data_IF_683420979541
#
_entry.id   IF_683420979541
#
_cell.length_a   1.000
_cell.length_b   1.000
_cell.length_c   1.000
_cell.angle_alpha   90.00
_cell.angle_beta   90.00
_cell.angle_gamma   90.00
#
_symmetry.space_group_name_H-M   'P 1'
#
loop_
_entity.id
_entity.type
_entity.pdbx_description
1 polymer ?
#
# COMPACT_ATOMS: atom_id res chain seq x y z
N UNK A 1 -56.28 -15.66 -2.05
CA UNK A 1 -56.31 -16.20 -2.80
C UNK A 1 -54.91 -16.22 -3.56
N UNK A 2 -53.87 -17.88 -4.08
CA UNK A 2 -52.64 -17.51 -4.09
C UNK A 2 -51.92 -18.24 -3.01
N UNK A 3 -52.19 -19.75 -3.18
CA UNK A 3 -51.14 -20.56 -2.24
C UNK A 3 -49.77 -20.93 -3.21
N UNK A 4 -48.67 -20.14 -2.94
CA UNK A 4 -47.65 -20.84 -4.03
C UNK A 4 -47.21 -21.58 -2.98
N UNK A 5 -46.86 -23.17 -3.11
CA UNK A 5 -46.02 -24.37 -2.93
C UNK A 5 -44.71 -24.70 -2.45
N UNK A 6 -44.02 -24.99 -1.10
CA UNK A 6 -43.22 -24.67 -1.00
C UNK A 6 -43.05 -26.15 -1.77
N UNK A 7 -41.53 -26.35 -2.86
CA UNK A 7 -40.55 -27.32 -3.10
C UNK A 7 -39.66 -28.09 -2.14
N UNK A 8 -39.68 -29.18 -1.27
CA UNK A 8 -38.98 -29.51 -0.53
C UNK A 8 -37.79 -30.09 -1.50
N UNK A 9 -36.34 -29.35 -1.84
CA UNK A 9 -35.42 -30.38 -2.17
C UNK A 9 -34.67 -31.47 -1.18
N UNK A 10 -35.08 -32.88 -1.54
CA UNK A 10 -34.33 -34.10 -0.78
C UNK A 10 -32.58 -33.79 -1.38
N UNK A 11 -32.18 -34.33 -0.48
CA UNK A 11 -30.56 -33.83 -0.49
C UNK A 11 -30.47 -35.48 -1.31
N UNK A 12 -29.14 -35.51 -2.19
CA UNK A 12 -28.43 -36.23 -3.02
C UNK A 12 -27.77 -37.41 -2.49
N UNK A 13 -28.14 -38.80 -2.08
CA UNK A 13 -27.31 -39.64 -1.24
C UNK A 13 -26.38 -39.61 -2.54
N UNK A 14 -24.78 -39.78 -2.77
CA UNK A 14 -23.75 -40.43 -3.19
C UNK A 14 -23.61 -41.75 -3.59
N UNK A 15 -23.41 -41.82 -4.99
CA UNK A 15 -23.58 -43.19 -5.50
C UNK A 15 -21.70 -43.82 -5.21
N UNK A 16 -21.85 -44.95 -4.60
CA UNK A 16 -20.43 -45.73 -4.72
C UNK A 16 -19.59 -45.59 -5.53
N UNK A 17 -18.49 -45.08 -5.90
CA UNK A 17 -16.88 -44.71 -6.25
C UNK A 17 -16.14 -46.13 -5.69
N UNK A 18 -15.99 -46.40 -7.03
CA UNK A 18 -15.04 -47.41 -6.80
C UNK A 18 -13.34 -47.55 -6.83
N UNK A 19 -12.86 -48.68 -5.66
CA UNK A 19 -11.98 -48.44 -5.29
C UNK A 19 -10.72 -47.59 -6.61
N UNK A 20 -10.06 -47.06 -6.78
CA UNK A 20 -9.00 -46.37 -7.42
C UNK A 20 -7.30 -47.37 -7.42
N UNK A 21 -6.56 -47.49 -7.89
CA UNK A 21 -5.25 -48.48 -8.39
C UNK A 21 -4.53 -47.44 -7.86
N UNK A 22 -3.73 -47.76 -6.15
CA UNK A 22 -2.43 -47.07 -5.83
C UNK A 22 -1.24 -47.27 -6.74
N UNK A 23 -0.98 -46.20 -7.62
CA UNK A 23 0.27 -46.10 -8.22
C UNK A 23 1.73 -45.98 -7.39
N UNK A 24 2.55 -46.64 -7.66
CA UNK A 24 3.66 -46.67 -6.94
C UNK A 24 4.57 -45.61 -6.48
N UNK A 25 4.73 -45.23 -5.43
CA UNK A 25 5.92 -43.53 -4.51
C UNK A 25 7.06 -43.56 -5.59
N UNK A 26 7.50 -42.54 -5.58
CA UNK A 26 9.05 -41.71 -5.89
C UNK A 26 10.04 -42.60 -4.74
N UNK A 27 10.94 -42.96 -5.28
CA UNK A 27 12.13 -43.30 -4.44
C UNK A 27 13.10 -42.16 -3.99
N UNK A 28 13.74 -42.26 -2.87
CA UNK A 28 14.33 -41.41 -2.29
C UNK A 28 15.57 -40.77 -3.08
N UNK A 29 15.96 -39.67 -3.26
CA UNK A 29 17.17 -39.09 -3.69
C UNK A 29 17.85 -38.96 -2.64
N UNK A 30 19.09 -39.07 -2.50
CA UNK A 30 20.35 -38.68 -2.10
C UNK A 30 20.49 -37.33 -0.93
N UNK A 31 21.00 -37.32 -0.34
CA UNK A 31 21.17 -36.29 1.03
C UNK A 31 22.60 -35.85 0.43
N UNK A 32 22.41 -34.30 0.15
CA UNK A 32 23.88 -33.93 -0.16
C UNK A 32 24.53 -32.99 1.11
N UNK A 33 25.60 -32.69 1.27
CA UNK A 33 26.10 -32.07 2.94
C UNK A 33 25.95 -30.64 2.58
N UNK A 34 26.11 -30.57 3.90
CA UNK A 34 25.84 -28.79 4.37
C UNK A 34 27.25 -27.88 4.70
N UNK A 35 26.97 -26.34 3.66
CA UNK A 35 28.28 -26.10 3.46
C UNK A 35 28.01 -24.68 5.32
N UNK A 36 29.02 -24.14 5.23
CA UNK A 36 29.17 -23.73 6.90
C UNK A 36 28.56 -22.41 7.06
N UNK A 37 28.14 -21.60 7.95
CA UNK A 37 27.43 -20.64 8.52
C UNK A 37 28.51 -19.70 9.08
N UNK A 38 28.81 -18.64 8.38
CA UNK A 38 29.41 -17.26 9.40
C UNK A 38 28.74 -16.95 10.46
N UNK A 39 29.58 -16.12 11.11
CA UNK A 39 29.77 -15.76 12.83
C UNK A 39 28.54 -14.39 12.63
N UNK A 40 28.65 -14.51 14.30
CA UNK A 40 27.73 -13.07 14.50
C UNK A 40 28.29 -12.13 15.50
N UNK A 41 27.57 -10.95 15.00
CA UNK A 41 27.70 -9.73 15.20
C UNK A 41 27.42 -9.31 16.89
N UNK A 42 28.33 -8.48 17.81
CA UNK A 42 27.76 -7.90 18.72
C UNK A 42 27.02 -7.09 18.68
N UNK A 43 25.97 -7.37 19.64
CA UNK A 43 25.12 -5.87 20.84
C UNK A 43 25.96 -5.03 21.35
N UNK A 44 25.39 -3.57 20.38
CA UNK A 44 25.35 -2.43 21.19
C UNK A 44 24.56 -2.53 22.48
N UNK A 45 24.51 -2.01 23.01
CA UNK A 45 23.69 -1.43 24.19
C UNK A 45 23.82 0.15 24.25
N UNK A 46 21.91 0.57 24.02
CA UNK A 46 21.76 2.56 24.39
C UNK A 46 21.22 2.79 25.56
N UNK A 47 21.92 4.23 26.61
CA UNK A 47 20.99 4.19 27.70
C UNK A 47 20.02 5.63 27.61
N UNK A 48 19.21 4.76 28.51
CA UNK A 48 18.12 5.66 28.77
C UNK A 48 18.35 6.90 29.59
N UNK A 49 17.88 8.70 29.54
CA UNK A 49 17.97 9.14 30.30
C UNK A 49 17.34 10.53 29.92
N UNK A 50 16.72 11.06 30.88
CA UNK A 50 15.27 11.39 30.70
C UNK A 50 14.43 12.75 30.98
N UNK A 51 13.20 12.59 30.84
CA UNK A 51 12.28 14.07 30.69
C UNK A 51 12.36 15.07 31.75
N UNK A 52 12.52 16.51 30.78
CA UNK A 52 12.20 17.43 32.38
C UNK A 52 10.91 18.89 31.96
N UNK A 53 9.85 18.87 32.56
CA UNK A 53 9.16 19.63 32.33
C UNK A 53 9.13 20.88 32.96
N UNK A 54 8.25 22.02 32.21
CA UNK A 54 8.20 23.35 32.64
C UNK A 54 7.63 24.35 31.64
N UNK A 55 6.75 24.76 31.89
CA UNK A 55 5.55 25.86 32.52
C UNK A 55 5.66 27.28 31.88
N UNK A 56 4.49 27.40 31.61
CA UNK A 56 3.80 28.57 31.24
C UNK A 56 3.61 29.97 32.06
N UNK A 57 3.98 31.19 30.85
CA UNK A 57 2.30 32.13 31.60
C UNK A 57 2.57 32.88 30.19
N UNK A 58 1.12 33.47 30.08
CA UNK A 58 -0.11 34.05 30.60
C UNK A 58 0.35 35.61 29.59
N UNK A 59 -0.97 36.33 29.63
CA UNK A 59 -0.99 37.56 28.63
C UNK A 59 -1.09 38.87 28.49
N UNK A 60 -0.77 39.60 27.32
CA UNK A 60 -1.44 40.85 27.00
C UNK A 60 -0.85 41.93 27.88
N UNK A 61 -0.91 43.50 27.55
CA UNK A 61 -1.69 43.93 26.30
C UNK A 61 -1.12 44.41 25.16
N UNK A 62 -1.91 45.44 23.99
CA UNK A 62 -1.49 45.87 23.18
C UNK A 62 -1.54 47.39 23.50
N UNK A 63 -1.14 48.44 22.08
CA UNK A 63 -1.39 49.65 21.94
C UNK A 63 -2.23 49.95 20.82
N UNK A 64 -2.99 50.88 20.42
CA UNK A 64 -3.65 50.78 18.84
C UNK A 64 -3.27 52.26 18.82
N UNK A 65 -3.01 52.85 17.14
CA UNK A 65 -3.39 54.25 17.04
C UNK A 65 -2.97 54.39 15.15
N UNK A 66 -3.92 55.36 14.90
CA UNK A 66 -4.35 54.97 13.54
C UNK A 66 -3.44 56.01 12.16
N UNK A 67 -4.03 56.74 11.13
CA UNK A 67 -4.02 56.20 9.97
C UNK A 67 -3.37 57.21 8.78
N UNK A 68 -2.84 57.24 7.83
CA UNK A 68 -2.49 57.95 6.79
C UNK A 68 -2.26 56.78 5.50
N UNK A 69 -3.21 57.10 4.37
CA UNK A 69 -3.09 57.74 3.07
C UNK A 69 -2.72 57.71 1.86
N UNK A 70 -3.98 57.42 1.35
CA UNK A 70 -3.61 56.77 -0.58
C UNK A 70 -3.29 57.83 -1.60
N UNK A 71 -2.48 57.16 -2.41
CA UNK A 71 -2.35 57.94 -3.87
C UNK A 71 -1.59 57.21 -4.99
N UNK A 72 -1.65 56.93 -6.06
CA UNK A 72 -1.82 55.54 -6.94
C UNK A 72 -0.36 55.67 -7.49
N UNK A 73 -0.76 54.46 -8.31
CA UNK A 73 0.35 54.20 -9.27
C UNK A 73 -0.23 53.23 -10.00
N UNK A 74 -0.37 54.10 -11.22
CA UNK A 74 -0.81 52.82 -12.45
C UNK A 74 -0.42 51.71 -12.96
N UNK A 75 -0.46 50.95 -13.79
CA UNK A 75 -0.31 49.86 -14.85
C UNK A 75 1.34 49.10 -14.74
N UNK A 76 1.27 48.21 -14.61
CA UNK A 76 1.78 47.14 -15.27
C UNK A 76 0.56 45.81 -15.89
N UNK A 77 0.39 45.34 -16.62
CA UNK A 77 -0.10 43.68 -16.85
C UNK A 77 1.02 42.83 -16.62
N UNK A 78 1.34 41.98 -15.69
CA UNK A 78 2.15 41.08 -15.39
C UNK A 78 1.59 39.56 -15.21
N UNK A 79 1.80 39.11 -16.20
CA UNK A 79 0.66 37.26 -16.67
C UNK A 79 1.01 36.72 -15.26
N UNK A 80 0.08 36.77 -14.13
CA UNK A 80 0.03 36.01 -13.51
C UNK A 80 -0.50 34.16 -14.04
N UNK A 81 0.62 33.33 -13.39
CA UNK A 81 0.38 32.48 -13.57
C UNK A 81 -0.05 32.10 -12.23
N UNK A 82 -0.47 32.05 -11.65
CA UNK A 82 -1.12 31.78 -10.34
C UNK A 82 -0.07 30.67 -9.39
N UNK A 83 0.80 31.09 -8.72
CA UNK A 83 1.24 30.40 -7.96
C UNK A 83 1.03 29.57 -7.46
N UNK A 84 -0.30 28.23 -7.27
CA UNK A 84 -0.72 27.62 -6.82
C UNK A 84 -0.02 27.51 -5.20
N UNK A 85 -0.67 27.74 -4.35
CA UNK A 85 -0.27 27.63 -3.00
C UNK A 85 0.22 26.51 -2.47
N UNK A 86 1.13 25.92 -2.46
CA UNK A 86 1.86 24.68 -2.35
C UNK A 86 2.36 24.83 -0.96
N UNK A 87 1.18 24.69 -0.12
CA UNK A 87 1.52 24.88 1.49
C UNK A 87 2.32 24.19 2.03
N UNK A 88 2.86 23.66 3.63
CA UNK A 88 3.88 22.67 3.59
C UNK A 88 4.09 21.35 3.65
N UNK A 89 3.94 21.05 2.25
CA UNK A 89 3.70 19.71 1.56
C UNK A 89 5.55 19.90 0.65
N UNK A 90 5.84 19.11 1.40
CA UNK A 90 7.18 18.96 0.76
C UNK A 90 7.78 16.94 0.21
N UNK A 91 7.90 17.78 -0.91
CA UNK A 91 8.45 16.42 -1.71
C UNK A 91 9.73 15.98 -1.35
N UNK A 92 9.89 14.45 -1.24
CA UNK A 92 11.00 13.39 -1.11
C UNK A 92 12.40 13.59 -2.18
N UNK A 93 13.32 14.17 -2.11
CA UNK A 93 14.52 14.61 -2.16
C UNK A 93 15.21 13.03 -2.80
N UNK A 94 15.59 12.72 -3.99
CA UNK A 94 15.58 11.39 -4.49
C UNK A 94 17.10 12.01 -5.36
N UNK A 95 16.56 12.70 -7.04
CA UNK A 95 18.10 12.63 -7.85
C UNK A 95 17.78 14.09 -8.22
N UNK A 96 18.44 14.98 -8.58
CA UNK A 96 18.24 16.45 -9.11
C UNK A 96 16.93 16.26 -10.23
N UNK A 97 17.31 15.72 -11.57
CA UNK A 97 16.90 15.59 -12.71
C UNK A 97 14.95 15.11 -12.47
N UNK A 98 15.05 13.98 -11.62
CA UNK A 98 13.80 13.64 -11.46
C UNK A 98 12.91 14.01 -10.26
N UNK A 99 13.84 15.08 -9.40
CA UNK A 99 13.01 16.48 -8.48
C UNK A 99 12.10 17.00 -9.01
N UNK A 100 13.03 17.70 -10.38
CA UNK A 100 12.40 18.51 -11.12
C UNK A 100 11.58 18.25 -11.98
N UNK A 101 11.36 16.84 -12.57
CA UNK A 101 9.83 16.12 -13.16
C UNK A 101 9.18 15.66 -12.15
N UNK A 102 9.19 15.58 -11.13
CA UNK A 102 8.52 15.33 -10.07
C UNK A 102 7.57 16.46 -9.64
N UNK A 103 8.41 17.62 -9.53
CA UNK A 103 7.58 19.09 -9.03
C UNK A 103 7.01 19.61 -10.30
N UNK A 104 7.06 19.49 -11.39
CA UNK A 104 6.47 19.61 -12.89
C UNK A 104 5.20 18.72 -12.46
N UNK A 105 5.37 17.69 -12.52
CA UNK A 105 4.11 16.76 -12.67
C UNK A 105 2.81 17.44 -10.83
N UNK A 106 3.66 17.46 -9.82
CA UNK A 106 2.75 17.91 -9.19
C UNK A 106 2.03 19.39 -9.20
N UNK A 107 2.82 20.22 -9.52
CA UNK A 107 2.42 21.39 -10.12
C UNK A 107 0.98 21.94 -10.87
N UNK A 108 1.42 20.64 -12.21
CA UNK A 108 0.01 20.35 -13.28
C UNK A 108 -1.09 19.07 -12.64
N UNK A 109 -1.09 18.85 -11.25
CA UNK A 109 -1.70 17.95 -10.65
C UNK A 109 -3.37 18.99 -10.39
N UNK A 110 -4.65 18.29 -10.91
CA UNK A 110 -5.52 18.74 -10.75
C UNK A 110 -5.77 18.55 -8.88
N UNK A 111 -6.14 19.89 -8.18
CA UNK A 111 -6.73 19.65 -6.84
C UNK A 111 -7.67 18.11 -6.52
N UNK A 112 -7.70 17.41 -5.42
CA UNK A 112 -8.31 16.25 -5.34
C UNK A 112 -8.89 16.72 -3.48
N UNK A 113 -10.04 16.23 -3.47
CA UNK A 113 -10.87 16.40 -2.58
C UNK A 113 -9.89 15.81 -1.33
N UNK A 114 -9.38 14.94 -0.95
CA UNK A 114 -8.54 14.45 -0.42
C UNK A 114 -6.89 14.92 0.36
N UNK A 115 -6.45 16.12 -1.11
CA UNK A 115 -4.92 16.83 -0.73
C UNK A 115 -5.45 17.24 0.97
N UNK A 116 -4.59 17.34 1.49
CA UNK A 116 -4.14 18.00 2.51
C UNK A 116 -2.93 18.72 2.80
N UNK A 117 -2.53 19.44 4.05
CA UNK A 117 -1.38 20.05 3.82
C UNK A 117 -0.14 19.13 3.50
N UNK A 118 -0.35 18.13 4.27
CA UNK A 118 0.96 17.07 4.44
C UNK A 118 1.04 16.19 2.80
N UNK A 119 -0.30 15.90 2.46
CA UNK A 119 -0.46 14.44 1.33
C UNK A 119 -0.82 15.41 0.12
N UNK A 120 -0.79 15.26 -1.06
CA UNK A 120 -1.03 15.69 -2.25
C UNK A 120 -1.13 14.51 -3.25
N UNK A 121 -2.22 14.55 -4.01
CA UNK A 121 -2.08 13.28 -5.17
C UNK A 121 -1.67 13.54 -5.85
N UNK A 122 -0.72 13.13 -6.92
CA UNK A 122 0.10 13.52 -8.22
C UNK A 122 -0.10 12.77 -9.02
N UNK A 123 -1.37 13.68 -10.41
CA UNK A 123 -1.18 12.72 -11.45
C UNK A 123 -0.27 13.17 -12.43
N UNK A 124 0.35 11.23 -12.47
CA UNK A 124 1.32 11.35 -13.51
C UNK A 124 0.87 11.12 -15.24
N UNK A 125 1.02 12.25 -15.65
CA UNK A 125 1.14 12.73 -17.69
C UNK A 125 2.16 11.39 -18.63
N UNK A 126 3.04 11.25 -17.75
CA UNK A 126 3.70 10.33 -18.61
C UNK A 126 4.52 9.19 -17.65
N UNK A 127 5.27 8.28 -17.83
CA UNK A 127 5.53 7.45 -17.36
C UNK A 127 7.62 8.12 -16.46
N UNK A 128 6.87 7.61 -14.78
CA UNK A 128 8.03 8.74 -14.49
C UNK A 128 9.89 8.45 -14.79
N UNK A 129 10.48 8.68 -14.71
CA UNK A 129 11.68 8.52 -15.48
C UNK A 129 12.69 7.94 -13.81
N UNK A 130 12.35 6.58 -13.92
CA UNK A 130 12.60 6.10 -12.87
C UNK A 130 14.04 5.69 -12.83
N UNK A 131 14.68 6.34 -11.64
CA UNK A 131 16.02 6.21 -11.15
C UNK A 131 16.79 4.66 -10.80
N UNK A 132 17.73 4.37 -11.25
CA UNK A 132 18.58 3.49 -10.39
C UNK A 132 17.84 3.15 -8.42
N UNK A 133 17.63 3.93 -7.94
CA UNK A 133 17.52 3.59 -6.76
C UNK A 133 16.13 3.52 -6.43
N UNK A 134 15.22 2.92 -7.41
CA UNK A 134 13.86 2.67 -7.59
C UNK A 134 13.99 0.98 -8.01
N UNK A 135 13.48 0.48 -6.87
CA UNK A 135 13.85 -1.40 -6.82
C UNK A 135 12.31 -1.42 -6.76
N UNK A 136 11.43 -0.93 -6.72
CA UNK A 136 9.90 -1.69 -6.37
C UNK A 136 9.91 -2.62 -7.75
N UNK A 137 8.67 -3.76 -7.68
CA UNK A 137 8.28 -4.61 -8.21
C UNK A 137 7.60 -4.09 -9.55
N UNK A 138 6.93 -2.96 -8.81
CA UNK A 138 5.86 -2.46 -9.66
C UNK A 138 7.01 -1.52 -11.02
N UNK A 139 7.57 -0.71 -10.43
CA UNK A 139 9.20 -0.16 -11.37
C UNK A 139 9.25 -1.30 -12.44
N UNK A 140 9.67 -2.67 -11.98
CA UNK A 140 10.34 -3.67 -12.69
C UNK A 140 9.19 -4.37 -13.81
N UNK A 141 8.08 -3.96 -13.39
CA UNK A 141 6.78 -4.52 -14.39
C UNK A 141 6.15 -3.32 -15.17
N UNK A 142 6.57 -2.19 -14.99
CA UNK A 142 5.74 -0.90 -15.65
C UNK A 142 6.68 -0.39 -16.73
N UNK A 143 6.10 -0.91 -17.64
CA UNK A 143 5.90 -0.64 -19.32
C UNK A 143 5.73 0.84 -20.06
N UNK A 144 6.13 1.34 -20.76
CA UNK A 144 5.35 2.38 -21.47
C UNK A 144 4.58 2.03 -22.03
N UNK A 145 4.23 1.38 -22.42
CA UNK A 145 3.03 0.84 -23.15
C UNK A 145 1.94 0.47 -22.31
N UNK A 146 1.93 0.05 -20.89
CA UNK A 146 1.04 -0.70 -19.76
C UNK A 146 0.93 0.15 -19.30
N UNK A 147 1.86 1.73 -19.02
CA UNK A 147 1.25 2.69 -18.50
C UNK A 147 0.41 4.06 -19.50
N UNK A 148 0.73 3.51 -20.76
CA UNK A 148 -0.08 4.06 -21.55
C UNK A 148 -1.04 3.84 -21.83
N UNK A 149 -1.51 2.09 -21.60
CA UNK A 149 -2.84 1.75 -21.67
C UNK A 149 -3.53 2.22 -20.44
N UNK A 150 -3.07 2.26 -19.43
CA UNK A 150 -3.89 1.99 -18.10
C UNK A 150 -3.95 3.61 -17.18
N UNK A 151 -3.19 4.82 -18.21
CA UNK A 151 -2.90 6.17 -17.14
C UNK A 151 -4.49 6.80 -17.32
N UNK A 152 -5.38 6.34 -18.08
CA UNK A 152 -6.79 7.31 -18.14
C UNK A 152 -7.94 6.25 -17.12
N UNK A 153 -7.31 4.52 -16.82
CA UNK A 153 -8.04 4.14 -16.40
C UNK A 153 -8.28 4.65 -14.80
N UNK A 154 -9.66 4.89 -14.35
CA UNK A 154 -10.12 5.08 -12.69
C UNK A 154 -11.17 4.04 -11.94
N UNK A 155 -10.94 3.71 -11.43
CA UNK A 155 -12.17 2.84 -10.23
C UNK A 155 -13.80 3.66 -10.12
N UNK A 156 -14.78 3.50 -10.19
CA UNK A 156 -15.78 3.87 -9.68
C UNK A 156 -15.92 4.96 -8.82
N UNK A 157 -14.58 4.67 -7.68
CA UNK A 157 -14.43 5.57 -6.99
C UNK A 157 -13.42 7.01 -7.10
N UNK A 158 -13.14 6.69 -8.56
CA UNK A 158 -12.21 8.03 -8.80
C UNK A 158 -10.37 7.43 -8.47
N UNK A 159 -10.48 6.22 -7.88
CA UNK A 159 -9.08 5.84 -7.35
C UNK A 159 -8.23 5.56 -8.83
N UNK A 160 -6.79 6.40 -9.14
CA UNK A 160 -6.12 6.17 -10.56
C UNK A 160 -5.09 5.53 -10.61
N UNK A 161 -4.32 5.30 -11.73
CA UNK A 161 -3.12 4.34 -11.64
C UNK A 161 -2.38 5.46 -11.21
N UNK A 162 -1.96 6.84 -11.11
CA UNK A 162 -1.36 7.34 -10.38
C UNK A 162 -1.75 7.11 -8.81
N UNK A 163 -2.10 7.47 -8.67
CA UNK A 163 -2.94 6.95 -6.96
C UNK A 163 -1.91 6.04 -6.76
N UNK A 164 -2.08 4.32 -7.11
CA UNK A 164 -1.73 2.96 -6.91
C UNK A 164 -0.33 3.63 -7.36
N UNK A 165 0.50 3.96 -7.98
CA UNK A 165 2.01 3.76 -7.97
C UNK A 165 2.81 5.10 -7.19
N UNK A 166 1.65 6.13 -6.65
CA UNK A 166 2.80 7.46 -6.40
C UNK A 166 3.69 6.93 -5.36
N UNK A 167 3.13 5.85 -4.52
CA UNK A 167 4.13 5.83 -3.07
C UNK A 167 5.50 4.86 -3.81
N UNK A 168 5.56 4.14 -4.91
CA UNK A 168 6.58 3.65 -4.95
C UNK A 168 7.29 4.58 -6.06
N UNK A 169 6.76 5.88 -6.64
CA UNK A 169 7.40 6.97 -7.14
C UNK A 169 8.34 7.91 -6.12
N UNK A 170 7.32 8.07 -5.01
CA UNK A 170 8.05 9.31 -4.15
C UNK A 170 8.73 8.30 -2.78
N UNK A 171 9.01 6.97 -3.18
CA UNK A 171 9.30 6.31 -1.95
C UNK A 171 10.43 5.29 -3.12
N UNK A 172 11.35 5.21 -3.53
CA UNK A 172 12.34 4.46 -4.35
C UNK A 172 12.94 2.84 -3.09
N UNK A 173 13.06 3.28 -2.61
CA UNK A 173 13.16 1.86 -0.90
C UNK A 173 12.49 0.63 -1.24
N UNK A 174 10.79 1.21 -1.67
CA UNK A 174 9.68 0.30 -1.46
C UNK A 174 9.43 -0.80 -2.03
N UNK A 175 9.66 -2.26 -1.73
CA UNK A 175 9.77 -3.30 -2.72
C UNK A 175 8.68 -3.56 -3.37
N UNK A 176 7.55 -3.36 -3.05
CA UNK A 176 6.04 -3.67 -3.98
C UNK A 176 6.03 -2.19 -5.22
N UNK A 177 5.94 -1.51 -4.15
CA UNK A 177 5.57 0.14 -5.30
C UNK A 177 4.40 0.59 -5.79
N UNK A 178 3.11 -0.11 -5.60
CA UNK A 178 1.57 0.18 -6.22
C UNK A 178 0.94 0.00 -4.44
N UNK A 179 0.29 0.30 -4.38
CA UNK A 179 -1.02 0.38 -3.88
C UNK A 179 -2.60 0.46 -4.32
N UNK A 180 -3.92 -0.14 -3.81
CA UNK A 180 -5.03 -0.55 -4.46
C UNK A 180 -5.72 0.34 -3.64
N UNK A 181 -7.06 1.52 -4.23
CA UNK A 181 -7.87 2.16 -3.15
C UNK A 181 -9.12 1.53 -3.15
N UNK A 182 -9.60 0.42 -4.09
CA UNK A 182 -10.63 -0.18 -3.85
C UNK A 182 -10.39 -1.43 -4.51
N UNK A 183 -11.55 -2.46 -4.16
CA UNK A 183 -11.87 -3.84 -5.26
C UNK A 183 -11.76 -3.77 -6.26
N UNK A 184 -12.22 -2.72 -7.06
CA UNK A 184 -12.14 -2.75 -8.46
C UNK A 184 -10.36 -2.49 -8.63
N UNK A 185 -9.99 -1.91 -8.51
CA UNK A 185 -8.52 -1.48 -8.91
C UNK A 185 -7.71 -2.97 -8.97
N UNK A 186 -8.41 -4.30 -8.37
CA UNK A 186 -7.18 -5.54 -8.94
C UNK A 186 -8.19 -6.21 -9.90
N UNK A 187 -9.29 -5.77 -10.58
CA UNK A 187 -9.45 -6.10 -12.04
C UNK A 187 -9.03 -5.20 -13.02
N UNK A 188 -9.31 -4.29 -12.55
CA UNK A 188 -8.98 -2.97 -13.52
C UNK A 188 -7.08 -2.69 -13.67
N UNK A 189 -6.54 -2.65 -12.80
CA UNK A 189 -4.90 -2.70 -13.07
C UNK A 189 -4.56 -4.46 -12.74
N UNK A 190 -4.96 -5.30 -12.98
CA UNK A 190 -4.60 -6.60 -12.83
C UNK A 190 -3.47 -6.44 -13.94
N UNK A 191 -3.23 -6.62 -15.03
CA UNK A 191 -2.02 -6.06 -15.95
C UNK A 191 -0.71 -6.10 -15.19
N UNK A 192 -1.10 -4.96 -14.03
CA UNK A 192 0.41 -4.52 -13.29
C UNK A 192 0.24 -5.75 -12.17
N UNK A 193 -0.66 -5.81 -11.57
CA UNK A 193 -0.39 -6.67 -10.23
C UNK A 193 -0.43 -7.92 -10.02
N UNK A 194 -0.90 -8.26 -10.73
CA UNK A 194 -1.03 -10.12 -11.06
C UNK A 194 1.28 -10.30 -11.54
N UNK A 195 1.67 -9.83 -12.28
CA UNK A 195 3.17 -9.45 -11.99
C UNK A 195 3.84 -9.57 -11.02
N UNK A 196 3.36 -8.19 -10.16
CA UNK A 196 3.83 -7.88 -8.81
C UNK A 196 3.65 -9.19 -7.71
N UNK A 197 2.39 -9.27 -7.98
CA UNK A 197 2.11 -10.61 -6.45
C UNK A 197 2.93 -11.71 -7.35
N UNK A 198 3.16 -12.32 -8.89
CA UNK A 198 3.68 -13.59 -8.95
C UNK A 198 5.60 -12.91 -8.09
N UNK A 199 6.15 -11.75 -8.70
CA UNK A 199 7.19 -11.80 -8.41
C UNK A 199 7.42 -11.72 -6.86
N UNK A 200 6.79 -11.13 -5.84
CA UNK A 200 6.92 -11.08 -4.13
C UNK A 200 6.28 -12.44 -3.66
N UNK A 201 4.90 -13.21 -4.26
CA UNK A 201 4.60 -14.50 -3.20
C UNK A 201 5.51 -15.60 -3.96
N UNK A 202 5.36 -15.57 -5.19
CA UNK A 202 5.90 -16.91 -6.06
C UNK A 202 4.29 -17.42 -6.45
N UNK A 203 3.31 -16.54 -6.17
CA UNK A 203 1.82 -17.03 -6.59
C UNK A 203 1.70 -16.30 -8.07
N UNK A 204 0.79 -17.25 -8.67
CA UNK A 204 0.42 -16.77 -10.07
C UNK A 204 -1.46 -16.55 -9.24
N UNK A 205 -1.78 -15.62 -9.68
CA UNK A 205 -3.18 -15.21 -9.83
C UNK A 205 -4.04 -16.05 -10.99
N UNK A 206 -3.60 -15.85 -12.04
CA UNK A 206 -4.33 -16.22 -13.68
C UNK A 206 -4.45 -17.79 -13.37
N UNK A 207 -3.72 -18.49 -12.60
CA UNK A 207 -3.63 -20.38 -13.14
C UNK A 207 -3.15 -20.78 -11.52
N UNK A 208 -3.28 -19.78 -10.23
CA UNK A 208 -3.43 -20.80 -9.08
C UNK A 208 -4.49 -20.23 -8.29
N UNK A 209 -5.16 -21.25 -7.39
CA UNK A 209 -6.64 -20.84 -6.72
C UNK A 209 -5.36 -20.85 -5.12
N UNK A 210 -6.05 -19.79 -4.25
CA UNK A 210 -5.86 -19.53 -2.81
C UNK A 210 -6.40 -21.07 -2.46
N UNK A 211 -4.99 -21.68 -1.22
CA UNK A 211 -5.98 -22.45 -0.19
C UNK A 211 -5.62 -21.65 1.31
N UNK A 212 -6.69 -22.46 2.09
CA UNK A 212 -6.80 -21.99 3.71
C UNK A 212 -7.05 -23.04 4.34
N UNK A 213 -6.28 -22.86 5.26
CA UNK A 213 -6.02 -24.07 6.48
C UNK A 213 -6.04 -23.07 7.82
N UNK A 214 -6.87 -23.12 8.59
CA UNK A 214 -6.84 -22.58 9.82
C UNK A 214 -6.96 -23.50 11.54
N UNK A 215 -6.46 -24.77 10.23
CA UNK A 215 -7.22 -26.02 12.16
C UNK A 215 -5.83 -25.64 12.99
N UNK A 216 -5.58 -25.42 14.06
CA UNK A 216 -4.48 -25.74 14.98
C UNK A 216 -3.81 -27.02 15.40
N UNK A 217 -4.68 -27.95 15.45
CA UNK A 217 -4.61 -29.17 15.66
C UNK A 217 -3.48 -29.81 15.32
N UNK A 218 -3.35 -29.10 13.89
CA UNK A 218 -2.07 -29.82 13.08
C UNK A 218 -0.59 -28.61 12.96
N UNK A 219 -1.11 -28.15 14.35
CA UNK A 219 0.29 -27.86 14.69
C UNK A 219 1.03 -28.46 15.70
N UNK A 220 2.11 -29.09 14.78
CA UNK A 220 3.02 -29.83 15.96
C UNK A 220 4.64 -29.04 15.68
N UNK A 221 4.93 -29.32 17.55
CA UNK A 221 6.31 -28.69 17.73
C UNK A 221 7.16 -30.19 18.25
N UNK A 222 7.86 -30.30 18.01
CA UNK A 222 9.25 -32.05 18.66
C UNK A 222 9.54 -30.88 19.32
N UNK A 223 9.78 -31.69 20.41
CA UNK A 223 10.68 -31.25 22.12
C UNK A 223 11.42 -30.62 21.77
N UNK A 224 12.53 -30.36 20.98
CA UNK A 224 13.61 -29.67 20.98
C UNK A 224 12.95 -28.14 20.55
N UNK A 225 11.97 -28.49 19.76
CA UNK A 225 11.32 -26.99 19.51
C UNK A 225 10.69 -26.05 20.66
N UNK A 226 9.85 -27.07 21.41
CA UNK A 226 9.89 -26.37 22.50
C UNK A 226 10.52 -26.06 23.60
N UNK A 227 11.77 -26.83 23.44
CA UNK A 227 12.74 -26.03 24.89
C UNK A 227 13.33 -25.27 24.05
N UNK A 228 13.74 -24.57 22.74
CA UNK A 228 14.62 -23.68 22.36
C UNK A 228 13.41 -22.46 22.02
N UNK A 229 11.93 -23.18 21.94
CA UNK A 229 10.56 -21.48 22.50
C UNK A 229 10.48 -20.97 23.46
N UNK A 230 10.94 -21.86 24.10
CA UNK A 230 10.77 -21.37 25.62
C UNK A 230 12.27 -20.58 26.54
N UNK A 231 13.04 -21.01 26.06
CA UNK A 231 14.46 -20.24 25.99
C UNK A 231 14.23 -19.14 25.81
N UNK A 232 14.14 -19.10 24.33
CA UNK A 232 14.33 -17.60 23.39
C UNK A 232 12.72 -16.84 23.21
N UNK A 233 12.00 -17.12 23.21
CA UNK A 233 10.79 -16.58 22.68
C UNK A 233 9.90 -15.70 24.17
N UNK A 234 10.05 -14.48 23.63
CA UNK A 234 9.72 -13.50 24.65
C UNK A 234 8.13 -13.45 25.25
N UNK A 235 7.46 -13.05 23.57
CA UNK A 235 6.12 -12.86 23.45
C UNK A 235 5.85 -14.33 21.48
N UNK A 236 4.56 -14.43 21.74
CA UNK A 236 4.02 -14.69 20.14
C UNK A 236 3.12 -13.42 19.52
N UNK A 237 2.82 -13.55 18.47
CA UNK A 237 1.75 -12.65 18.11
C UNK A 237 1.32 -12.80 16.30
N UNK A 238 0.19 -13.36 16.50
CA UNK A 238 -0.61 -13.99 15.06
C UNK A 238 -1.49 -12.80 14.67
N UNK A 239 -1.41 -11.90 13.62
CA UNK A 239 -2.65 -11.25 12.62
C UNK A 239 -2.82 -11.40 11.41
N UNK A 240 -4.32 -11.22 11.10
CA UNK A 240 -4.44 -11.35 9.65
C UNK A 240 -5.26 -9.92 9.48
N UNK A 241 -5.19 -9.57 8.53
CA UNK A 241 -5.85 -8.06 8.13
C UNK A 241 -7.25 -8.73 6.82
N UNK A 242 -8.15 -7.87 7.08
CA UNK A 242 -9.24 -8.08 6.18
C UNK A 242 -9.61 -6.85 5.65
N UNK A 243 -10.62 -6.53 4.69
CA UNK A 243 -11.45 -5.68 4.01
C UNK A 243 -12.55 -5.51 4.20
N UNK A 244 -13.23 -4.64 4.26
CA UNK A 244 -14.88 -4.41 3.95
C UNK A 244 -15.53 -4.47 2.78
N UNK A 245 -15.76 -5.05 2.22
CA UNK A 245 -16.72 -5.52 0.52
C UNK A 245 -17.75 -4.47 0.38
N UNK A 246 -17.39 -3.19 -0.83
CA UNK A 246 -18.08 -1.85 -0.83
C UNK A 246 -17.52 -0.82 -0.39
N UNK A 247 -16.53 -1.23 0.96
CA UNK A 247 -15.92 0.17 0.85
C UNK A 247 -14.64 0.00 0.20
N UNK A 248 -13.75 1.33 0.19
CA UNK A 248 -12.61 1.90 -0.33
C UNK A 248 -11.45 1.21 1.16
N UNK A 249 -10.42 1.15 0.29
CA UNK A 249 -9.00 0.38 1.20
C UNK A 249 -8.72 2.23 1.66
N UNK A 250 -7.54 1.54 2.69
CA UNK A 250 -7.33 3.01 3.39
C UNK A 250 -7.13 4.23 2.25
N UNK A 251 -5.93 3.88 1.01
CA UNK A 251 -5.45 4.79 0.30
C UNK A 251 -6.50 5.45 -0.49
N UNK A 252 -7.55 4.64 -1.05
CA UNK A 252 -8.68 5.38 -1.64
C UNK A 252 -9.79 6.10 -0.61
N UNK A 253 -9.67 5.65 0.64
CA UNK A 253 -10.61 5.58 1.58
C UNK A 253 -11.24 7.85 1.74
N UNK A 254 -12.65 8.32 1.26
CA UNK A 254 -12.76 9.09 2.41
C UNK A 254 -12.69 9.29 3.64
N UNK A 255 -13.08 10.45 4.09
CA UNK A 255 -13.68 11.22 5.70
C UNK A 255 -15.11 9.83 5.73
N UNK A 256 -16.12 9.61 5.04
CA UNK A 256 -17.35 9.61 5.14
C UNK A 256 -16.93 7.78 5.02
N UNK A 257 -16.05 7.10 4.04
CA UNK A 257 -15.96 6.02 3.87
C UNK A 257 -14.97 5.80 5.51
N UNK A 258 -14.19 5.97 6.12
CA UNK A 258 -13.87 5.31 7.68
C UNK A 258 -14.63 5.63 8.30
N UNK A 259 -15.38 6.99 8.47
CA UNK A 259 -16.51 6.77 9.36
C UNK A 259 -17.65 5.69 9.43
N UNK A 260 -17.57 5.36 8.13
CA UNK A 260 -18.69 4.23 7.79
C UNK A 260 -18.37 2.97 7.99
N UNK A 261 -16.61 2.28 8.24
CA UNK A 261 -16.34 1.32 8.59
C UNK A 261 -16.17 1.14 9.75
N UNK A 262 -15.73 2.44 11.02
CA UNK A 262 -15.51 2.45 12.58
C UNK A 262 -16.39 2.29 13.02
N UNK A 263 -18.10 2.71 12.08
CA UNK A 263 -19.17 2.63 13.51
C UNK A 263 -19.45 1.28 13.15
#
# INVERSE_FOLDING_TARGET
MGCGTSKSVQPRNPEPTKPEAQKPGPTPVDKKPNEPQAPAQPTQTIPVQPSQTEAKPEAQPAPATQPAQAAPIQSEIQNEKSKKDLGSFKLPEIEAEFDKWLTAQLENSPADVKDTDDFKYISFTELPPFTEKHRSLMRKNMTAELFAKLKDTKSSKGYSLSNGMQAGVLRPHLGVGFTCGDEECFDLFKEIINPIVKGWHNFDPDTQSHKSDLDPSKLAFTEEQQTLFAKYVKSTRVRAARNISGFSLPPGSSKEDRLAVEG
#
